data_IF_125680316634
#
_entry.id   IF_125680316634
#
_cell.length_a   1.000
_cell.length_b   1.000
_cell.length_c   1.000
_cell.angle_alpha   90.00
_cell.angle_beta   90.00
_cell.angle_gamma   90.00
#
_symmetry.space_group_name_H-M   'P 1'
#
loop_
_entity.id
_entity.type
_entity.pdbx_description
1 polymer ?
#
# COMPACT_ATOMS: atom_id res chain seq x y z
N UNK A 1 -19.91 -10.82 7.70
CA UNK A 1 -19.36 -12.00 8.17
C UNK A 1 -18.25 -12.13 6.77
N UNK A 2 -17.13 -11.84 7.00
CA UNK A 2 -16.08 -12.13 5.68
C UNK A 2 -15.62 -13.37 6.40
N UNK A 3 -15.72 -14.22 5.73
CA UNK A 3 -15.31 -15.90 5.75
C UNK A 3 -14.18 -15.24 5.13
N UNK A 4 -12.17 -15.66 6.14
CA UNK A 4 -11.14 -15.32 5.98
C UNK A 4 -10.99 -16.59 5.30
N UNK A 5 -11.04 -17.07 4.27
CA UNK A 5 -10.13 -18.03 3.47
C UNK A 5 -9.03 -18.41 3.60
N UNK A 6 -8.41 -19.42 4.74
CA UNK A 6 -7.52 -20.05 5.14
C UNK A 6 -7.22 -21.00 4.25
N UNK A 7 -6.04 -21.05 3.14
CA UNK A 7 -5.82 -21.61 2.10
C UNK A 7 -4.35 -22.16 3.11
N UNK A 8 -4.39 -24.02 3.49
CA UNK A 8 -3.13 -24.62 4.43
C UNK A 8 -3.06 -25.47 3.02
N UNK A 9 -1.65 -25.39 2.88
CA UNK A 9 -1.00 -26.46 2.18
C UNK A 9 0.15 -27.31 3.17
N UNK A 10 -0.12 -28.49 2.61
CA UNK A 10 0.58 -29.83 3.89
C UNK A 10 1.69 -30.11 2.54
N UNK A 11 2.76 -29.67 3.58
CA UNK A 11 4.17 -30.29 2.90
C UNK A 11 4.56 -31.62 3.93
N UNK A 12 4.94 -33.01 3.31
CA UNK A 12 5.12 -33.95 4.33
C UNK A 12 6.19 -34.02 3.48
N UNK A 13 7.51 -34.45 4.40
CA UNK A 13 9.13 -34.51 4.12
C UNK A 13 9.03 -35.65 3.59
N UNK A 14 9.92 -36.06 2.72
CA UNK A 14 10.56 -37.49 2.19
C UNK A 14 11.13 -38.24 2.45
N UNK A 15 11.50 -39.33 2.18
CA UNK A 15 12.54 -40.21 3.09
C UNK A 15 13.98 -39.47 2.76
N UNK A 16 14.72 -39.35 4.42
CA UNK A 16 16.09 -38.80 4.00
C UNK A 16 16.20 -37.23 4.39
N UNK A 17 15.14 -36.87 4.74
CA UNK A 17 14.85 -35.56 5.69
C UNK A 17 15.69 -36.21 6.85
N UNK A 18 16.43 -35.16 7.81
CA UNK A 18 16.60 -35.72 9.09
C UNK A 18 15.03 -35.33 9.81
N UNK A 19 14.90 -36.12 10.98
CA UNK A 19 13.77 -35.72 11.87
C UNK A 19 14.54 -36.01 12.90
N UNK A 20 13.95 -35.08 13.82
CA UNK A 20 14.09 -34.61 15.17
C UNK A 20 14.08 -35.82 16.11
N UNK A 21 14.63 -36.89 17.11
CA UNK A 21 15.12 -37.84 17.48
C UNK A 21 13.60 -37.46 18.48
N UNK A 22 12.60 -39.21 18.70
CA UNK A 22 11.58 -39.36 18.75
C UNK A 22 10.53 -38.78 17.89
N UNK A 23 10.79 -38.04 17.15
CA UNK A 23 9.71 -37.64 16.20
C UNK A 23 9.61 -38.65 15.19
N UNK A 24 7.90 -39.54 15.14
CA UNK A 24 7.56 -40.13 13.74
C UNK A 24 7.35 -39.82 12.64
N UNK A 25 6.90 -38.60 12.71
CA UNK A 25 6.60 -37.82 11.68
C UNK A 25 6.62 -36.50 12.04
N UNK A 26 7.15 -35.30 10.70
CA UNK A 26 7.16 -33.95 10.74
C UNK A 26 6.58 -33.66 9.86
N UNK A 27 5.29 -32.93 10.08
CA UNK A 27 4.27 -31.71 9.25
C UNK A 27 4.73 -30.57 9.21
N UNK A 28 5.09 -30.00 8.28
CA UNK A 28 4.96 -28.58 8.28
C UNK A 28 3.31 -27.55 7.51
N UNK A 29 2.61 -27.00 7.99
CA UNK A 29 1.63 -26.79 7.63
C UNK A 29 1.64 -25.19 6.82
N UNK A 30 1.84 -25.14 5.74
CA UNK A 30 1.68 -23.48 5.60
C UNK A 30 0.71 -23.00 5.37
N UNK A 31 0.30 -21.62 6.24
CA UNK A 31 -1.15 -21.16 6.31
C UNK A 31 -1.13 -19.78 5.67
N UNK A 32 -2.24 -19.55 4.45
CA UNK A 32 -1.93 -18.13 4.27
C UNK A 32 -3.31 -17.20 5.00
N UNK A 33 -3.08 -15.71 4.97
CA UNK A 33 -3.98 -14.99 5.92
C UNK A 33 -4.19 -14.15 5.07
N UNK A 34 -4.83 -13.59 4.58
CA UNK A 34 -5.28 -12.35 4.37
C UNK A 34 -5.63 -10.71 5.28
N UNK A 35 -4.21 -10.16 4.84
CA UNK A 35 -4.84 -8.96 5.61
C UNK A 35 -5.19 -7.94 5.29
N UNK A 36 -6.44 -7.43 5.90
CA UNK A 36 -7.07 -6.16 5.28
C UNK A 36 -6.28 -4.86 5.70
N UNK A 37 -6.14 -3.91 4.95
CA UNK A 37 -5.38 -2.64 5.14
C UNK A 37 -6.47 -1.91 6.75
N UNK A 38 -5.34 -1.26 7.32
CA UNK A 38 -5.62 -0.84 8.43
C UNK A 38 -4.91 0.88 8.55
N UNK A 39 -5.29 1.68 9.33
CA UNK A 39 -4.54 2.87 9.79
C UNK A 39 -3.13 2.33 10.19
N UNK A 40 -2.12 3.48 10.29
CA UNK A 40 -0.91 2.69 10.51
C UNK A 40 0.42 1.71 9.56
N UNK A 41 -1.00 1.05 8.43
CA UNK A 41 -0.16 0.52 8.01
C UNK A 41 0.97 0.94 6.62
N UNK A 42 1.83 0.52 6.15
CA UNK A 42 2.72 0.87 5.23
C UNK A 42 2.75 0.82 3.69
N UNK A 43 2.37 1.97 3.07
CA UNK A 43 2.52 1.47 1.36
C UNK A 43 3.50 2.80 0.85
N UNK A 44 3.32 2.27 -0.35
CA UNK A 44 4.38 2.70 -1.57
C UNK A 44 4.05 2.76 -2.82
N UNK A 45 4.55 3.37 -3.60
CA UNK A 45 4.67 3.82 -4.95
C UNK A 45 5.58 2.92 -5.66
N UNK A 46 5.68 2.92 -6.79
CA UNK A 46 7.43 2.32 -7.42
C UNK A 46 8.45 3.26 -7.95
N UNK A 47 8.27 4.73 -7.02
CA UNK A 47 8.91 5.49 -7.14
C UNK A 47 10.18 6.16 -5.90
N UNK A 48 9.77 5.37 -4.56
CA UNK A 48 10.27 5.63 -3.64
C UNK A 48 9.43 6.35 -2.95
N UNK A 49 8.27 6.74 -3.22
CA UNK A 49 7.39 7.21 -2.56
C UNK A 49 6.26 6.45 -1.69
N UNK A 50 6.73 6.45 -0.47
CA UNK A 50 6.14 5.88 0.54
C UNK A 50 5.15 7.00 1.76
N UNK A 51 4.25 6.09 2.45
CA UNK A 51 3.49 6.67 2.97
C UNK A 51 2.73 5.30 4.53
N UNK A 52 2.29 6.51 5.35
CA UNK A 52 1.56 5.27 6.38
C UNK A 52 0.33 6.15 6.47
N UNK A 53 -0.72 4.67 6.06
CA UNK A 53 -2.19 5.05 6.16
C UNK A 53 -2.64 5.73 7.47
N UNK A 54 -2.84 7.29 7.50
CA UNK A 54 -3.27 8.16 8.48
C UNK A 54 -4.69 7.64 8.86
N UNK A 55 -5.96 7.78 8.03
CA UNK A 55 -6.81 7.89 7.56
C UNK A 55 -7.88 6.68 6.84
N UNK A 56 -8.84 6.17 7.07
CA UNK A 56 -9.62 4.99 5.97
C UNK A 56 -10.94 5.88 6.39
N UNK A 57 -11.45 6.65 5.19
CA UNK A 57 -12.83 7.19 5.29
C UNK A 57 -13.80 5.96 4.38
N UNK A 58 -14.94 6.31 4.70
CA UNK A 58 -16.30 5.61 3.86
C UNK A 58 -16.18 6.05 2.06
N UNK A 59 -16.34 5.14 1.55
CA UNK A 59 -16.77 5.33 0.10
C UNK A 59 -17.04 6.85 -0.36
N UNK A 60 -18.26 6.80 0.24
CA UNK A 60 -19.34 7.92 0.42
C UNK A 60 -18.80 9.51 0.57
N UNK A 61 -17.99 9.29 1.31
CA UNK A 61 -17.14 10.28 1.70
C UNK A 61 -15.94 11.07 1.15
N UNK A 62 -15.50 10.14 0.11
CA UNK A 62 -14.31 10.46 -1.09
C UNK A 62 -14.57 11.38 -1.64
N UNK A 63 -13.52 12.03 -2.45
CA UNK A 63 -13.64 12.76 -3.07
C UNK A 63 -14.18 11.95 -4.10
N UNK A 64 -14.96 12.57 -5.35
CA UNK A 64 -15.38 12.12 -6.63
C UNK A 64 -15.28 13.21 -7.70
N UNK A 65 -15.14 12.82 -8.76
CA UNK A 65 -14.65 12.46 -10.28
C UNK A 65 -16.60 13.71 -11.30
N UNK A 66 -16.79 14.00 -11.67
CA UNK A 66 -17.73 14.74 -12.44
C UNK A 66 -18.98 13.70 -12.76
N UNK A 67 -18.13 12.74 -13.27
CA UNK A 67 -18.78 11.00 -13.63
C UNK A 67 -18.87 10.41 -12.45
N UNK A 68 -19.11 10.40 -10.94
CA UNK A 68 -19.63 10.12 -9.82
C UNK A 68 -18.78 8.90 -9.54
N UNK A 69 -17.34 9.03 -10.54
CA UNK A 69 -16.41 7.76 -9.82
C UNK A 69 -15.58 8.32 -8.62
N UNK A 70 -15.70 7.55 -7.56
CA UNK A 70 -14.94 8.10 -5.92
C UNK A 70 -13.78 7.40 -6.34
N UNK A 71 -12.57 8.17 -5.76
CA UNK A 71 -11.44 8.30 -5.74
C UNK A 71 -10.80 7.18 -4.51
N UNK A 72 -9.60 6.68 -4.82
CA UNK A 72 -9.32 5.76 -4.17
C UNK A 72 -8.74 5.93 -2.55
N UNK A 73 -7.99 6.36 -3.14
CA UNK A 73 -6.48 7.08 -2.46
C UNK A 73 -6.19 8.66 -2.51
N UNK A 74 -5.61 9.45 -1.37
CA UNK A 74 -6.01 10.62 -1.66
C UNK A 74 -4.52 10.60 -0.90
N UNK A 75 -3.40 11.49 -1.82
CA UNK A 75 -1.93 11.41 -1.36
C UNK A 75 -1.82 12.45 -1.15
N UNK A 76 -0.78 13.05 -0.07
CA UNK A 76 -0.20 14.40 0.66
C UNK A 76 0.69 14.93 -0.82
N UNK A 77 0.33 15.68 -1.43
CA UNK A 77 1.97 16.36 -2.52
C UNK A 77 2.84 17.01 -1.88
N UNK A 78 2.74 17.39 -0.56
CA UNK A 78 3.82 17.82 0.02
C UNK A 78 5.10 17.00 -0.03
N UNK A 79 4.88 15.13 -0.45
CA UNK A 79 5.91 14.42 -0.16
C UNK A 79 6.64 14.71 -2.14
N UNK A 80 6.31 15.40 -2.83
CA UNK A 80 6.73 15.27 -3.94
C UNK A 80 7.87 16.21 -4.20
N UNK A 81 7.44 17.50 -4.17
CA UNK A 81 8.95 18.27 -4.32
C UNK A 81 10.03 18.54 -3.78
N UNK A 82 9.99 18.06 -2.52
CA UNK A 82 11.64 17.82 -1.70
C UNK A 82 12.52 16.63 -2.12
N UNK A 83 11.49 15.47 -2.82
CA UNK A 83 11.80 14.24 -3.27
C UNK A 83 12.13 14.18 -4.54
N UNK A 84 11.95 15.39 -5.58
CA UNK A 84 12.25 15.22 -7.09
C UNK A 84 11.94 13.80 -7.19
N UNK A 85 10.73 13.17 -7.05
CA UNK A 85 10.61 12.22 -7.76
C UNK A 85 9.51 12.54 -8.41
N UNK A 86 9.67 12.93 -9.79
CA UNK A 86 8.15 13.31 -10.80
C UNK A 86 8.05 12.53 -11.25
N UNK A 87 8.75 11.24 -11.43
CA UNK A 87 7.96 9.80 -12.18
C UNK A 87 6.84 9.47 -11.76
N UNK A 88 6.54 9.41 -10.36
CA UNK A 88 5.22 9.34 -9.91
C UNK A 88 4.28 9.93 -10.09
N UNK A 89 4.48 11.20 -11.04
CA UNK A 89 3.02 12.47 -11.27
C UNK A 89 3.15 11.78 -13.06
N UNK A 90 4.40 11.39 -13.59
CA UNK A 90 4.10 10.79 -14.79
C UNK A 90 3.18 9.80 -15.28
N UNK A 91 3.43 8.56 -13.79
CA UNK A 91 2.90 7.89 -13.89
C UNK A 91 1.74 7.37 -13.94
N UNK A 92 1.05 8.43 -13.04
CA UNK A 92 -0.29 8.63 -13.11
C UNK A 92 -0.73 9.62 -13.65
N UNK A 93 -0.64 10.13 -14.62
CA UNK A 93 -0.89 10.77 -16.20
C UNK A 93 -1.19 9.53 -16.90
N UNK A 94 -0.15 8.67 -17.41
CA UNK A 94 -0.31 7.80 -18.41
C UNK A 94 -0.92 6.31 -17.38
N UNK A 95 -1.11 6.21 -16.71
CA UNK A 95 -2.37 5.69 -16.19
C UNK A 95 -3.64 5.61 -16.38
N UNK A 96 -4.25 7.05 -16.03
CA UNK A 96 -5.36 7.59 -16.46
C UNK A 96 -5.88 7.56 -17.63
N UNK A 97 -4.82 8.03 -18.98
CA UNK A 97 -4.94 7.70 -20.20
C UNK A 97 -4.90 6.24 -20.55
N UNK A 98 -4.30 5.55 -19.99
CA UNK A 98 -4.10 3.59 -20.29
C UNK A 98 -5.09 3.17 -19.54
N UNK A 99 -6.35 3.72 -18.12
CA UNK A 99 -7.02 3.02 -18.03
C UNK A 99 -8.28 3.41 -19.22
N UNK A 100 -8.77 4.36 -19.86
CA UNK A 100 -9.40 5.10 -20.66
C UNK A 100 -9.31 4.44 -21.61
N UNK A 101 -8.58 4.17 -21.97
CA UNK A 101 -7.67 3.54 -23.60
C UNK A 101 -8.15 1.93 -23.41
N UNK A 102 -7.68 1.46 -22.29
CA UNK A 102 -8.06 0.14 -22.08
C UNK A 102 -6.60 -0.67 -22.62
N UNK A 103 -5.65 0.03 -22.31
CA UNK A 103 -3.92 -0.71 -22.77
C UNK A 103 -3.18 -0.66 -21.66
N UNK A 104 -2.45 -1.69 -21.51
CA UNK A 104 -1.75 -1.95 -21.11
C UNK A 104 0.03 -1.70 -21.14
N UNK A 105 0.69 -0.67 -20.68
CA UNK A 105 2.07 -0.07 -21.28
C UNK A 105 3.03 -0.43 -20.09
N UNK A 106 4.36 -1.12 -20.57
CA UNK A 106 5.57 -1.54 -19.90
C UNK A 106 6.40 -0.14 -20.03
N UNK A 107 7.50 0.22 -19.42
CA UNK A 107 8.09 1.23 -19.27
C UNK A 107 9.20 0.65 -18.82
N UNK A 108 10.56 -0.27 -18.89
CA UNK A 108 11.64 -0.24 -18.52
C UNK A 108 12.53 0.43 -17.88
N UNK A 109 13.36 0.78 -17.18
CA UNK A 109 14.00 1.63 -16.65
C UNK A 109 14.88 2.43 -17.23
N UNK A 110 15.59 2.01 -18.82
CA UNK A 110 16.78 2.34 -19.39
C UNK A 110 15.65 2.94 -20.56
N UNK A 111 14.66 2.60 -20.96
CA UNK A 111 13.63 3.17 -22.25
C UNK A 111 12.34 3.71 -21.61
N UNK A 112 12.24 4.40 -21.31
CA UNK A 112 10.95 5.27 -20.35
C UNK A 112 10.48 5.59 -21.52
N UNK A 113 9.16 6.45 -21.41
CA UNK A 113 8.29 7.31 -22.09
C UNK A 113 8.69 8.43 -22.08
N UNK A 114 8.23 9.20 -23.06
CA UNK A 114 8.74 10.92 -22.98
C UNK A 114 7.47 11.24 -22.48
N UNK A 115 7.27 12.75 -22.22
CA UNK A 115 6.39 13.10 -21.67
C UNK A 115 5.23 13.77 -22.97
N UNK A 116 6.05 13.95 -24.37
CA UNK A 116 5.60 14.62 -25.14
C UNK A 116 4.36 13.10 -25.97
N UNK A 117 5.09 11.69 -25.53
CA UNK A 117 4.17 10.74 -25.74
C UNK A 117 2.67 10.77 -24.79
N UNK A 118 3.41 10.88 -23.32
CA UNK A 118 2.10 10.68 -22.56
C UNK A 118 1.18 11.84 -22.67
N UNK A 119 1.40 13.23 -23.32
CA UNK A 119 0.54 14.30 -23.75
C UNK A 119 -0.42 13.67 -24.91
N UNK A 120 0.44 12.83 -25.66
CA UNK A 120 -0.90 12.14 -26.97
C UNK A 120 -1.46 11.33 -26.54
N UNK A 121 -1.26 10.48 -25.60
CA UNK A 121 -2.63 9.67 -25.00
C UNK A 121 -3.34 10.20 -24.15
N UNK A 122 -3.35 11.02 -23.69
CA UNK A 122 -4.02 12.00 -22.52
C UNK A 122 -5.28 12.37 -24.05
N UNK A 123 -4.26 13.16 -24.84
CA UNK A 123 -5.24 13.79 -26.02
C UNK A 123 -5.84 12.16 -26.75
N UNK A 124 -5.49 11.51 -27.02
CA UNK A 124 -6.34 10.51 -27.40
C UNK A 124 -7.42 9.46 -26.60
N UNK A 125 -7.58 10.07 -25.18
CA UNK A 125 -8.09 9.26 -24.26
C UNK A 125 -9.31 10.33 -24.48
N UNK A 126 -9.39 11.77 -24.77
CA UNK A 126 -10.22 12.77 -24.47
C UNK A 126 -10.15 13.36 -22.95
N UNK A 127 -8.85 13.55 -22.62
CA UNK A 127 -8.82 13.74 -21.25
C UNK A 127 -7.97 14.80 -20.98
N UNK A 128 -7.60 16.01 -20.16
CA UNK A 128 -7.40 17.55 -19.87
C UNK A 128 -5.42 17.05 -20.43
N UNK A 129 -4.86 17.73 -21.15
CA UNK A 129 -3.51 17.78 -21.08
C UNK A 129 -2.66 17.84 -19.77
N UNK A 130 -3.10 18.55 -19.00
CA UNK A 130 -3.24 19.08 -17.77
C UNK A 130 -2.23 17.67 -16.79
N UNK A 131 -3.43 17.06 -16.90
CA UNK A 131 -3.48 15.60 -16.23
C UNK A 131 -4.42 16.12 -14.81
N UNK A 132 -4.72 17.05 -14.91
CA UNK A 132 -5.80 17.74 -13.66
C UNK A 132 -7.33 18.24 -13.97
N UNK A 133 -8.14 17.45 -12.89
CA UNK A 133 -9.60 17.67 -13.09
C UNK A 133 -9.58 18.71 -12.24
N UNK A 134 -11.46 18.56 -12.23
CA UNK A 134 -12.19 19.46 -11.00
C UNK A 134 -12.75 17.80 -10.01
N UNK A 135 -12.67 18.24 -8.99
CA UNK A 135 -13.06 17.31 -7.70
C UNK A 135 -14.41 17.36 -7.25
N UNK A 136 -15.22 17.08 -6.56
CA UNK A 136 -16.15 16.96 -5.59
C UNK A 136 -15.88 16.54 -4.37
N UNK A 137 -15.89 17.59 -3.10
CA UNK A 137 -15.61 16.75 -2.10
C UNK A 137 -17.14 16.15 -2.14
N UNK A 138 -16.72 14.63 -0.75
CA UNK A 138 -17.90 13.62 -0.81
C UNK A 138 -18.71 14.11 0.34
N UNK A 139 -18.20 15.27 1.43
CA UNK A 139 -18.77 15.46 2.53
C UNK A 139 -19.94 16.41 2.06
N UNK A 140 -19.33 17.47 1.34
CA UNK A 140 -20.15 18.70 1.00
C UNK A 140 -20.46 18.57 -0.28
N UNK A 141 -20.42 18.06 -1.63
CA UNK A 141 -20.88 18.26 -2.65
C UNK A 141 -20.30 19.29 -3.47
N UNK A 142 -19.54 20.03 -2.73
CA UNK A 142 -18.79 20.96 -3.47
C UNK A 142 -17.78 20.99 -4.04
N UNK A 143 -17.28 21.78 -5.41
CA UNK A 143 -16.11 21.46 -5.66
C UNK A 143 -14.88 21.93 -4.99
N UNK A 144 -14.08 21.52 -5.39
CA UNK A 144 -12.38 21.93 -4.88
C UNK A 144 -11.74 22.89 -5.38
N UNK A 145 -11.43 24.00 -4.54
CA UNK A 145 -10.88 25.77 -5.20
C UNK A 145 -10.23 25.59 -6.50
N UNK A 146 -9.42 24.34 -6.27
CA UNK A 146 -8.42 23.76 -7.33
C UNK A 146 -8.62 22.87 -8.30
N UNK A 147 -7.95 22.95 -9.35
CA UNK A 147 -8.35 21.39 -10.70
C UNK A 147 -6.87 20.89 -9.51
N UNK A 148 -7.39 19.42 -9.14
CA UNK A 148 -6.16 18.27 -8.81
C UNK A 148 -5.76 17.45 -9.55
N UNK A 149 -4.48 16.72 -9.43
CA UNK A 149 -4.03 16.03 -10.63
C UNK A 149 -4.44 14.48 -10.33
N UNK A 150 -5.05 13.64 -10.75
CA UNK A 150 -5.41 12.51 -11.14
C UNK A 150 -5.14 11.54 -11.86
N UNK A 151 -5.48 10.41 -11.46
CA UNK A 151 -5.28 9.26 -11.99
C UNK A 151 -4.71 7.94 -11.62
N UNK A 152 -4.42 6.79 -12.11
CA UNK A 152 -3.99 5.71 -11.88
C UNK A 152 -2.71 5.40 -11.54
N UNK A 153 -2.26 5.28 -10.51
CA UNK A 153 -0.75 4.49 -10.14
C UNK A 153 -0.71 3.10 -9.70
N UNK A 154 0.47 2.56 -9.54
CA UNK A 154 0.27 1.34 -8.89
C UNK A 154 1.16 1.41 -7.53
N UNK A 155 0.45 1.20 -6.32
CA UNK A 155 0.35 0.84 -5.04
C UNK A 155 0.78 -0.41 -4.29
N UNK A 156 2.12 -0.69 -3.24
CA UNK A 156 2.00 -1.52 -2.70
C UNK A 156 2.15 -1.45 -1.39
N UNK A 157 1.18 -2.58 -0.49
CA UNK A 157 0.97 -2.38 0.57
C UNK A 157 2.72 -2.78 0.94
N UNK A 158 2.99 -2.20 1.97
CA UNK A 158 4.29 -2.80 2.42
C UNK A 158 4.30 -3.85 3.57
N UNK A 159 5.45 -5.15 4.18
CA UNK A 159 4.91 -5.83 5.20
C UNK A 159 5.07 -5.16 6.56
N UNK A 160 5.07 -3.89 7.04
CA UNK A 160 5.45 -2.90 7.68
C UNK A 160 4.25 -2.64 8.11
N UNK A 161 3.37 -4.06 9.01
CA UNK A 161 2.05 -4.04 9.24
C UNK A 161 1.80 -3.82 10.74
N UNK A 162 0.84 -2.33 10.85
CA UNK A 162 0.82 -1.98 12.30
C UNK A 162 0.63 -3.08 13.63
N UNK A 163 -0.18 -4.06 13.07
CA UNK A 163 -0.03 -5.24 13.78
C UNK A 163 0.51 -6.03 14.44
N UNK A 164 1.48 -5.94 13.67
CA UNK A 164 2.79 -7.02 14.01
C UNK A 164 4.29 -5.54 15.36
N UNK A 165 3.90 -4.51 15.03
CA UNK A 165 4.92 -3.85 15.42
C UNK A 165 4.01 -3.13 16.56
N UNK A 166 3.25 -3.16 17.33
CA UNK A 166 2.05 -2.28 18.15
C UNK A 166 2.66 -2.89 19.04
N UNK A 167 3.07 -2.55 20.23
CA UNK A 167 3.38 -3.10 21.49
C UNK A 167 3.47 -2.56 22.66
N UNK A 168 2.76 -2.63 23.66
CA UNK A 168 2.66 -1.96 24.82
C UNK A 168 3.38 -2.50 26.41
N UNK A 169 3.49 -1.85 27.43
CA UNK A 169 4.03 -2.72 28.56
C UNK A 169 3.87 -1.60 29.11
N UNK A 170 2.87 -2.82 30.62
CA UNK A 170 2.58 -2.09 32.10
C UNK A 170 3.96 -2.64 32.79
N UNK A 171 3.33 -4.22 33.16
CA UNK A 171 4.08 -4.79 34.26
C UNK A 171 5.00 -6.01 33.22
N UNK A 172 6.05 -6.35 33.50
CA UNK A 172 6.56 -7.55 32.44
C UNK A 172 7.67 -8.01 33.13
N UNK A 173 8.51 -9.05 31.84
CA UNK A 173 9.76 -9.81 32.74
C UNK A 173 10.84 -8.64 32.91
N UNK A 174 11.63 -9.28 33.64
CA UNK A 174 12.90 -8.44 34.25
C UNK A 174 14.18 -9.37 33.86
N UNK A 175 15.50 -9.06 33.20
CA UNK A 175 16.55 -9.51 33.37
C UNK A 175 16.74 -10.51 35.06
N UNK A 176 17.56 -11.44 34.95
CA UNK A 176 17.88 -12.36 36.55
C UNK A 176 18.71 -11.62 36.85
N UNK A 177 20.49 -10.98 36.39
CA UNK A 177 21.13 -10.64 36.92
C UNK A 177 21.00 -9.05 37.26
N UNK A 178 20.90 -8.32 36.18
CA UNK A 178 20.67 -6.72 36.47
C UNK A 178 19.37 -6.11 36.46
N UNK A 179 17.90 -7.17 36.91
CA UNK A 179 16.79 -6.67 37.26
C UNK A 179 16.63 -5.62 36.62
N UNK A 180 16.52 -5.63 35.29
CA UNK A 180 16.14 -4.16 33.90
C UNK A 180 15.33 -5.19 33.29
N UNK A 181 13.93 -4.20 32.63
CA UNK A 181 13.46 -4.90 31.93
C UNK A 181 14.19 -5.28 30.24
N UNK A 182 13.48 -6.29 30.22
CA UNK A 182 13.83 -7.31 28.54
C UNK A 182 13.75 -6.24 28.03
N UNK A 183 14.38 -6.35 26.16
CA UNK A 183 14.66 -5.70 25.42
C UNK A 183 13.28 -6.20 24.24
N UNK A 184 12.86 -5.86 23.34
CA UNK A 184 11.96 -5.97 21.99
C UNK A 184 10.85 -6.34 22.50
N UNK A 185 9.64 -6.70 21.40
CA UNK A 185 8.24 -7.02 21.76
C UNK A 185 8.01 -8.61 21.56
N UNK A 186 8.76 -9.49 21.44
CA UNK A 186 8.86 -10.45 21.25
C UNK A 186 9.05 -10.96 22.62
N UNK A 187 10.05 -10.60 23.72
CA UNK A 187 10.00 -10.73 25.03
C UNK A 187 9.16 -10.02 25.89
N UNK A 188 8.33 -9.14 25.71
CA UNK A 188 7.36 -8.66 26.56
C UNK A 188 8.15 -7.15 26.75
N UNK A 189 9.04 -6.78 26.48
CA UNK A 189 10.04 -6.06 26.91
C UNK A 189 9.49 -4.45 26.71
N UNK A 190 10.47 -3.58 26.92
CA UNK A 190 9.79 -2.47 27.25
C UNK A 190 10.78 -1.36 28.39
N UNK A 191 9.83 -0.31 28.70
CA UNK A 191 10.33 0.71 30.28
C UNK A 191 9.59 0.05 31.74
N UNK A 192 9.85 0.34 32.36
CA UNK A 192 9.60 0.05 33.82
C UNK A 192 8.66 0.65 34.33
#
# INVERSE_FOLDING_TARGET
>A
HGTCRRQRQMCIRDRGDPIDQGAIKNVRVFVAKKQKMRVGDKMAGRHGNKGVVAKIVAEEDMPFLPDGTPIEICLNPLGVPSRMNVGQVLETHLGWACNKLGLKVATPIFDGISEARIQEYLKEANLPDTGKTVLYDGCTGEPFYQRIVVGYMYMLKLNHLVSSKIHARAVGPYSLITQQPLGGKAQYGGQR
#
